data_IF_170380375216
#
_entry.id   IF_170380375216
#
_cell.length_a   1.000
_cell.length_b   1.000
_cell.length_c   1.000
_cell.angle_alpha   90.00
_cell.angle_beta   90.00
_cell.angle_gamma   90.00
#
_symmetry.space_group_name_H-M   'P 1'
#
loop_
_entity.id
_entity.type
_entity.pdbx_description
1 polymer ?
#
# COMPACT_ATOMS: atom_id res chain seq x y z
N UNK A 1 -11.34 2.82 6.77
CA UNK A 1 -11.01 3.15 5.25
C UNK A 1 -11.14 2.03 4.97
N UNK A 2 -11.88 1.95 3.98
CA UNK A 2 -11.68 1.10 2.59
C UNK A 2 -10.37 1.10 1.71
N UNK A 3 -9.62 0.28 2.05
CA UNK A 3 -8.66 0.42 0.64
C UNK A 3 -8.56 -0.72 -0.21
N UNK A 4 -8.48 -0.45 -2.06
CA UNK A 4 -8.18 -1.46 -3.08
C UNK A 4 -7.65 -1.29 -3.98
N UNK A 5 -6.87 -2.07 -4.91
CA UNK A 5 -5.61 -1.84 -5.75
C UNK A 5 -6.70 -2.35 -7.22
N UNK A 6 -6.28 -1.96 -8.62
CA UNK A 6 -6.97 -2.55 -9.54
C UNK A 6 -5.65 -2.19 -10.41
N UNK A 7 -6.19 -2.70 -12.13
CA UNK A 7 -5.36 -2.97 -12.77
C UNK A 7 -5.56 -3.48 -14.10
N UNK A 8 -5.38 -3.29 -15.42
CA UNK A 8 -5.81 -3.39 -16.80
C UNK A 8 -6.90 -4.72 -16.90
N UNK A 9 -6.54 -6.03 -16.20
CA UNK A 9 -7.24 -7.36 -16.22
C UNK A 9 -7.64 -7.73 -14.69
N UNK A 10 -7.38 -7.14 -13.83
CA UNK A 10 -7.65 -7.34 -12.13
C UNK A 10 -8.03 -6.87 -11.12
N UNK A 11 -8.02 -7.12 -10.05
CA UNK A 11 -8.00 -5.93 -8.86
C UNK A 11 -7.93 -6.73 -7.77
N UNK A 12 -7.83 -6.41 -6.65
CA UNK A 12 -7.37 -6.75 -5.21
C UNK A 12 -9.14 -6.68 -4.49
N UNK A 13 -9.06 -7.68 -3.62
CA UNK A 13 -10.27 -7.37 -2.50
C UNK A 13 -10.04 -6.24 -2.11
N UNK A 14 -11.19 -5.70 -1.17
CA UNK A 14 -11.32 -4.83 -0.26
C UNK A 14 -10.67 -4.82 1.30
N UNK A 15 -10.03 -4.24 1.45
CA UNK A 15 -9.14 -4.14 2.96
C UNK A 15 -9.86 -3.25 3.79
N UNK A 16 -10.06 -3.68 5.30
CA UNK A 16 -10.35 -2.69 5.98
C UNK A 16 -9.69 -2.07 7.02
N UNK A 17 -8.91 -1.11 6.75
CA UNK A 17 -7.79 -0.13 7.36
C UNK A 17 -8.05 0.16 8.70
N UNK A 18 -7.88 -1.05 9.80
CA UNK A 18 -7.54 -0.70 11.11
C UNK A 18 -7.12 1.27 11.59
N UNK A 19 -7.99 1.85 12.20
CA UNK A 19 -7.69 3.17 12.94
C UNK A 19 -7.10 2.80 13.98
N UNK A 20 -5.64 3.80 13.46
CA UNK A 20 -4.54 3.83 14.91
C UNK A 20 -4.95 4.82 16.01
N UNK A 21 -5.08 4.06 17.39
CA UNK A 21 -5.99 5.27 18.17
C UNK A 21 -5.16 5.64 18.79
N UNK A 22 -3.58 5.22 18.54
CA UNK A 22 -2.67 6.04 19.88
C UNK A 22 -2.62 7.20 18.73
N UNK A 23 -2.50 7.83 17.77
CA UNK A 23 -2.41 9.16 17.21
C UNK A 23 -3.26 10.14 17.78
N UNK A 24 -2.61 11.02 17.54
CA UNK A 24 -3.84 12.38 18.39
C UNK A 24 -4.90 12.78 17.25
N UNK A 25 -5.14 12.10 16.11
CA UNK A 25 -6.20 12.08 15.70
C UNK A 25 -6.86 11.46 15.23
N UNK A 26 -6.66 10.03 15.85
CA UNK A 26 -7.22 8.45 15.78
C UNK A 26 -7.36 8.26 14.22
N UNK A 27 -6.49 8.90 13.26
CA UNK A 27 -6.34 8.52 11.97
C UNK A 27 -5.90 7.11 11.27
N UNK A 28 -5.27 7.15 10.43
CA UNK A 28 -4.16 6.17 9.97
C UNK A 28 -2.79 6.42 9.57
N UNK A 29 -2.04 5.64 10.74
CA UNK A 29 -0.51 5.66 10.26
C UNK A 29 -0.15 5.24 9.32
N UNK A 30 1.07 5.30 8.94
CA UNK A 30 2.31 5.19 7.92
C UNK A 30 2.44 3.00 8.43
N UNK A 31 1.98 2.86 9.40
CA UNK A 31 1.98 1.54 10.02
C UNK A 31 1.01 1.00 9.53
N UNK A 32 -0.32 1.81 9.83
CA UNK A 32 -1.79 0.78 9.42
C UNK A 32 -1.36 0.85 7.86
N UNK A 33 -0.66 1.64 7.21
CA UNK A 33 -0.50 1.37 5.58
C UNK A 33 0.50 0.41 5.09
N UNK A 34 1.20 0.27 6.14
CA UNK A 34 2.29 -1.09 5.96
C UNK A 34 1.65 -2.24 6.00
N UNK A 35 0.51 -2.27 6.99
CA UNK A 35 -0.05 -3.92 6.82
C UNK A 35 -1.00 -4.09 5.52
N UNK A 36 -1.48 -2.97 4.79
CA UNK A 36 -2.52 -3.15 3.85
C UNK A 36 -1.28 -3.41 2.55
N UNK A 37 0.04 -2.84 2.46
CA UNK A 37 0.83 -3.16 1.77
C UNK A 37 1.44 -4.48 1.94
N UNK A 38 1.51 -5.42 2.84
CA UNK A 38 1.88 -6.68 3.49
C UNK A 38 0.68 -7.51 2.73
N UNK A 39 -0.78 -7.16 3.18
CA UNK A 39 -1.83 -8.15 2.79
C UNK A 39 -2.62 -8.06 1.61
N UNK A 40 -2.24 -6.70 0.73
CA UNK A 40 -2.88 -6.77 -0.45
C UNK A 40 -1.88 -6.70 -1.60
N UNK A 41 -1.18 -5.89 -1.07
CA UNK A 41 -0.29 -5.27 -2.19
C UNK A 41 1.03 -6.46 -3.09
N UNK A 42 1.92 -7.10 -1.95
CA UNK A 42 2.77 -7.67 -1.86
C UNK A 42 2.21 -9.35 -2.62
N UNK A 43 0.63 -9.68 -2.07
CA UNK A 43 0.67 -10.96 -3.24
C UNK A 43 0.21 -10.53 -4.14
N UNK A 44 -0.60 -9.23 -4.75
CA UNK A 44 -1.27 -8.88 -5.92
C UNK A 44 -0.07 -8.72 -6.38
N UNK A 45 1.34 -8.18 -6.20
CA UNK A 45 2.87 -7.86 -7.15
C UNK A 45 2.78 -9.69 -7.40
N UNK A 46 2.85 -10.13 -6.14
CA UNK A 46 3.41 -11.93 -6.86
C UNK A 46 2.91 -12.38 -7.90
N UNK A 47 1.38 -12.20 -7.47
CA UNK A 47 0.34 -13.38 -8.17
C UNK A 47 0.16 -12.56 -9.67
N UNK A 48 0.69 -11.13 -10.11
CA UNK A 48 0.93 -10.61 -11.44
C UNK A 48 2.25 -11.13 -12.24
N UNK A 49 3.48 -11.38 -11.44
CA UNK A 49 4.69 -11.95 -11.79
C UNK A 49 5.08 -11.17 -13.35
N UNK A 50 4.75 -9.72 -13.16
CA UNK A 50 5.49 -9.22 -14.36
C UNK A 50 5.62 -8.01 -14.11
N UNK A 51 7.09 -8.00 -14.28
CA UNK A 51 7.83 -6.57 -14.01
C UNK A 51 7.31 -5.28 -14.79
N UNK A 52 6.58 -5.21 -15.71
CA UNK A 52 5.93 -3.93 -16.38
C UNK A 52 5.15 -3.21 -15.61
N UNK A 53 4.28 -3.57 -14.59
CA UNK A 53 3.69 -2.76 -13.98
C UNK A 53 4.49 -2.27 -12.92
N UNK A 54 3.58 -0.86 -12.22
CA UNK A 54 4.54 -0.08 -11.67
C UNK A 54 3.30 0.54 -10.67
N UNK A 55 3.42 0.48 -9.36
CA UNK A 55 2.53 0.80 -8.12
C UNK A 55 2.20 2.03 -8.47
N UNK A 56 0.88 2.63 -8.11
CA UNK A 56 0.37 4.42 -8.34
C UNK A 56 0.14 4.42 -7.13
N UNK A 57 0.06 5.43 -6.19
CA UNK A 57 -0.58 5.83 -4.72
C UNK A 57 -1.01 7.81 -4.96
N UNK A 58 -1.74 7.89 -4.02
CA UNK A 58 -1.37 9.70 -4.22
C UNK A 58 -0.90 10.05 -3.43
N UNK A 59 -0.28 11.32 -2.60
CA UNK A 59 0.90 12.02 -2.63
C UNK A 59 0.37 12.31 -0.43
N UNK A 60 -0.48 11.31 0.04
CA UNK A 60 -1.01 11.36 1.75
C UNK A 60 0.21 11.60 2.45
N UNK A 61 0.55 11.89 3.17
CA UNK A 61 1.18 11.82 4.15
C UNK A 61 1.94 10.69 4.91
N UNK A 62 1.19 9.84 4.95
CA UNK A 62 1.47 8.41 5.21
C UNK A 62 2.18 7.58 4.04
N UNK A 63 1.60 7.48 2.85
CA UNK A 63 2.25 7.07 1.56
C UNK A 63 3.36 7.73 1.50
N UNK A 64 3.76 8.71 2.00
CA UNK A 64 5.35 9.57 1.76
C UNK A 64 5.95 9.30 2.81
N UNK A 65 6.30 8.55 4.04
CA UNK A 65 6.32 8.05 5.15
C UNK A 65 7.72 7.14 4.53
N UNK A 66 8.95 8.03 5.09
CA UNK A 66 10.75 7.28 5.11
C UNK A 66 10.22 5.27 5.01
N UNK A 67 9.26 5.33 5.93
CA UNK A 67 8.84 3.39 6.33
C UNK A 67 8.44 2.73 5.06
N UNK A 68 7.24 3.63 4.48
CA UNK A 68 6.42 3.09 3.31
C UNK A 68 7.46 2.95 2.19
N UNK A 69 8.34 3.95 2.03
CA UNK A 69 9.50 3.95 0.98
C UNK A 69 10.06 2.82 0.78
N UNK A 70 10.57 2.51 2.45
CA UNK A 70 11.49 1.89 2.13
C UNK A 70 10.91 0.30 2.68
N UNK A 71 9.89 0.39 2.57
CA UNK A 71 9.11 -0.89 2.37
C UNK A 71 9.47 -1.49 0.70
N UNK A 72 8.50 -0.40 -0.61
CA UNK A 72 8.77 -0.51 -1.96
C UNK A 72 9.84 -0.77 -1.94
N UNK A 73 10.76 -0.22 -1.72
CA UNK A 73 12.28 -0.55 -1.98
C UNK A 73 12.57 -1.89 -1.64
N UNK A 74 12.55 -2.30 -0.30
CA UNK A 74 12.92 -3.53 0.18
C UNK A 74 11.89 -4.38 -0.55
N UNK A 75 11.15 -4.51 -1.23
CA UNK A 75 10.28 -5.76 -2.15
C UNK A 75 10.05 -5.29 -3.49
N UNK A 76 11.26 -4.91 -3.74
CA UNK A 76 11.33 -4.27 -5.40
C UNK A 76 10.75 -3.79 -5.93
N UNK A 77 9.31 -3.21 -5.39
CA UNK A 77 8.54 -2.46 -6.38
C UNK A 77 8.66 -0.81 -6.86
N UNK A 78 8.51 -0.93 -7.69
CA UNK A 78 8.79 0.98 -8.56
C UNK A 78 7.11 1.59 -7.76
N UNK A 79 7.42 2.12 -7.31
CA UNK A 79 6.17 3.30 -6.56
C UNK A 79 6.47 4.45 -7.47
N UNK A 80 5.30 5.17 -8.30
CA UNK A 80 5.23 6.36 -8.54
C UNK A 80 4.96 7.29 -7.62
N UNK A 81 5.58 7.94 -6.91
CA UNK A 81 5.83 8.49 -5.94
C UNK A 81 4.88 10.64 -6.65
#
# INVERSE_FOLDING_TARGET
MVWGCFWDTGRTGLYLIDRDFELKKHGYSANSYIKVLDAMVAPAVEELNNPGYIFMQDNASIHRAGTVRAWFTNAAIICLD
#
